data_IF_514303638778
#
_entry.id   IF_514303638778
#
_cell.length_a   1.000
_cell.length_b   1.000
_cell.length_c   1.000
_cell.angle_alpha   90.00
_cell.angle_beta   90.00
_cell.angle_gamma   90.00
#
_symmetry.space_group_name_H-M   'P 1'
#
loop_
_entity.id
_entity.type
_entity.pdbx_description
1 polymer ?
#
# COMPACT_ATOMS: atom_id res chain seq x y z
N UNK A 1 -9.60 12.43 9.86
CA UNK A 1 -8.07 12.12 10.18
C UNK A 1 -7.83 10.94 9.65
N UNK A 2 -6.50 11.28 8.57
CA UNK A 2 -6.16 10.21 7.94
C UNK A 2 -5.83 8.98 8.56
N UNK A 3 -6.09 7.77 8.35
CA UNK A 3 -5.21 6.77 8.85
C UNK A 3 -3.92 6.74 7.80
N UNK A 4 -3.17 6.06 9.07
CA UNK A 4 -1.71 5.48 8.08
C UNK A 4 -1.56 3.94 8.27
N UNK A 5 -1.47 3.08 7.02
CA UNK A 5 -0.52 1.82 6.95
C UNK A 5 0.48 2.15 6.39
N UNK A 6 1.45 1.26 7.22
CA UNK A 6 3.16 1.06 6.87
C UNK A 6 2.99 -0.21 6.85
N UNK A 7 4.33 -0.61 5.83
CA UNK A 7 4.64 -2.36 6.07
C UNK A 7 6.06 -2.63 5.52
N UNK A 8 7.00 -3.75 6.77
CA UNK A 8 8.43 -3.53 6.20
C UNK A 8 8.68 -4.60 5.61
N UNK A 9 9.48 -4.88 4.30
CA UNK A 9 9.36 -5.94 3.40
C UNK A 9 10.23 -6.66 4.74
N UNK A 10 10.24 -8.02 4.78
CA UNK A 10 10.89 -8.94 5.50
C UNK A 10 11.36 -9.22 4.62
N UNK A 11 11.78 -9.64 3.11
CA UNK A 11 12.79 -10.14 2.31
C UNK A 11 13.77 -9.33 2.44
N UNK A 12 13.36 -8.09 2.47
CA UNK A 12 14.68 -6.69 1.90
C UNK A 12 14.33 -5.50 3.28
N UNK A 13 14.75 -5.65 4.45
CA UNK A 13 14.03 -4.63 5.77
C UNK A 13 14.62 -3.29 5.07
N UNK A 14 15.14 -2.95 4.16
CA UNK A 14 15.53 -1.75 4.31
C UNK A 14 14.43 -1.05 2.89
N UNK A 15 13.56 -1.64 2.52
CA UNK A 15 12.68 -1.45 1.70
C UNK A 15 11.24 -1.22 2.87
N UNK A 16 10.79 -0.31 2.87
CA UNK A 16 9.33 0.26 3.40
C UNK A 16 8.54 1.12 2.83
N UNK A 17 6.92 0.53 2.75
CA UNK A 17 6.00 1.04 2.13
C UNK A 17 5.10 1.63 3.15
N UNK A 18 4.59 3.11 2.87
CA UNK A 18 4.04 3.93 3.36
C UNK A 18 2.39 3.80 2.87
N UNK A 19 1.14 3.82 2.89
CA UNK A 19 0.44 4.48 2.02
C UNK A 19 -0.71 5.26 3.26
N UNK A 20 -0.98 6.37 2.59
CA UNK A 20 -1.61 7.86 3.54
C UNK A 20 -2.26 8.67 2.47
N UNK A 21 -3.24 9.40 3.45
CA UNK A 21 -3.88 10.58 2.22
C UNK A 21 -2.86 11.05 2.65
N UNK A 22 -2.96 11.93 1.00
CA UNK A 22 -1.64 12.87 0.98
C UNK A 22 -2.68 14.21 0.00
N UNK A 23 -2.27 15.92 0.69
CA UNK A 23 -3.15 16.71 -0.28
C UNK A 23 -3.44 16.36 -1.68
N UNK A 24 -2.65 16.61 -2.34
CA UNK A 24 -1.87 17.38 -3.80
C UNK A 24 -1.53 16.02 -5.22
N UNK A 25 -1.57 14.77 -4.83
CA UNK A 25 -1.40 13.33 -5.66
C UNK A 25 -1.20 12.53 -4.70
N UNK A 26 -1.09 10.73 -5.30
CA UNK A 26 -0.59 9.75 -4.26
C UNK A 26 -1.56 9.23 -3.30
N UNK A 27 -0.79 8.04 -3.36
CA UNK A 27 -1.09 6.85 -1.65
C UNK A 27 -0.48 6.25 -1.16
N UNK A 28 0.31 6.03 -2.28
CA UNK A 28 1.60 5.20 -1.19
C UNK A 28 2.82 5.30 -2.37
N UNK A 29 3.29 5.21 -0.86
CA UNK A 29 5.50 5.88 -0.77
C UNK A 29 5.98 4.78 -0.28
N UNK A 30 6.93 4.48 -1.22
CA UNK A 30 8.00 3.63 -0.92
C UNK A 30 9.66 4.39 -0.47
N UNK A 31 10.24 3.53 0.45
CA UNK A 31 11.39 3.87 1.22
C UNK A 31 12.61 2.91 0.97
N UNK A 32 13.71 2.73 -0.14
CA UNK A 32 14.26 1.93 -0.04
C UNK A 32 15.83 2.13 0.94
N UNK A 33 16.13 2.82 1.87
CA UNK A 33 16.52 3.68 2.96
C UNK A 33 15.81 3.20 4.29
N UNK A 34 15.66 2.44 4.66
CA UNK A 34 15.12 2.18 5.53
C UNK A 34 14.39 3.20 6.96
N UNK A 35 12.96 4.30 6.04
CA UNK A 35 12.41 5.51 5.65
C UNK A 35 13.48 6.49 6.20
N UNK A 36 14.44 6.69 5.67
CA UNK A 36 15.36 7.95 5.25
C UNK A 36 14.80 8.89 4.42
N UNK A 37 14.30 8.61 3.70
CA UNK A 37 13.83 8.88 2.15
C UNK A 37 12.87 8.46 1.40
N UNK A 38 11.78 9.09 1.10
CA UNK A 38 10.55 8.56 0.49
C UNK A 38 10.00 8.94 -1.17
N UNK A 39 10.09 8.18 -2.42
CA UNK A 39 9.21 8.59 -3.30
C UNK A 39 7.96 7.97 -3.12
N UNK A 40 7.16 8.97 -3.72
CA UNK A 40 5.32 8.25 -4.52
C UNK A 40 5.80 7.52 -5.68
N UNK A 41 5.11 6.57 -5.54
CA UNK A 41 5.06 5.16 -6.07
C UNK A 41 3.84 5.20 -7.23
N UNK A 42 2.87 5.49 -6.14
CA UNK A 42 1.78 5.20 -6.76
C UNK A 42 0.70 6.66 -6.42
N UNK A 43 -0.06 6.92 -7.16
CA UNK A 43 -1.20 8.40 -7.05
C UNK A 43 -2.51 7.89 -7.51
N UNK A 44 -3.07 6.88 -7.97
CA UNK A 44 -4.65 5.90 -8.07
C UNK A 44 -4.96 6.37 -6.76
N UNK A 45 -6.09 7.71 -6.57
CA UNK A 45 -6.53 7.27 -5.46
C UNK A 45 -7.77 6.53 -5.08
N UNK A 46 -8.17 5.21 -6.18
CA UNK A 46 -9.00 3.80 -5.87
C UNK A 46 -7.99 2.90 -4.92
N UNK A 47 -6.83 3.05 -4.81
CA UNK A 47 -6.02 2.08 -4.08
C UNK A 47 -6.32 2.57 -2.78
N UNK A 48 -6.69 3.77 -2.34
CA UNK A 48 -6.99 4.23 -0.75
C UNK A 48 -8.28 4.83 -0.57
N UNK A 49 -9.34 4.63 -1.81
CA UNK A 49 -10.22 5.83 -1.64
C UNK A 49 -11.29 5.10 -0.49
N UNK A 50 -11.14 6.22 0.30
CA UNK A 50 -11.72 6.59 2.16
C UNK A 50 -10.09 6.73 2.95
N UNK A 51 -9.34 7.39 2.78
CA UNK A 51 -8.30 7.32 3.41
C UNK A 51 -8.45 7.66 5.06
N UNK A 52 -10.00 8.02 5.28
CA UNK A 52 -10.16 8.11 7.00
C UNK A 52 -10.41 6.88 7.25
N UNK A 53 -10.59 5.60 6.31
CA UNK A 53 -11.14 4.41 7.18
C UNK A 53 -10.35 3.61 7.08
N UNK A 54 -9.73 2.97 5.63
CA UNK A 54 -8.88 2.44 4.69
C UNK A 54 -7.46 2.89 4.89
N UNK A 55 -6.24 1.96 4.83
CA UNK A 55 -4.92 2.52 4.57
C UNK A 55 -4.06 1.31 4.94
N UNK A 56 -4.63 0.01 4.33
CA UNK A 56 -3.61 -1.63 4.62
C UNK A 56 -2.96 -1.65 3.61
N UNK A 57 -1.70 -1.89 3.73
CA UNK A 57 -0.43 -2.25 2.78
C UNK A 57 0.13 -3.20 3.73
N UNK A 58 0.38 -4.60 2.78
CA UNK A 58 0.98 -5.67 3.32
C UNK A 58 1.72 -5.91 2.37
N UNK A 59 3.25 -6.08 3.05
CA UNK A 59 4.36 -6.56 2.07
C UNK A 59 4.61 -8.18 2.01
N UNK A 60 4.59 -9.04 1.01
CA UNK A 60 4.93 -10.68 0.72
C UNK A 60 6.23 -10.71 1.90
N UNK A 61 6.31 -11.57 2.60
CA UNK A 61 7.42 -11.96 3.01
C UNK A 61 8.80 -12.46 2.50
N UNK A 62 8.32 -13.11 1.14
CA UNK A 62 9.29 -13.42 0.75
C UNK A 62 9.72 -12.54 -0.77
N UNK A 63 9.43 -11.28 -0.84
CA UNK A 63 9.77 -10.63 -2.23
C UNK A 63 9.15 -9.03 -2.16
N UNK A 64 10.34 -8.42 -1.74
CA UNK A 64 9.92 -6.55 -1.01
C UNK A 64 8.97 -5.93 -2.43
N UNK A 65 8.74 -6.67 -3.55
CA UNK A 65 7.90 -5.86 -4.64
C UNK A 65 6.43 -5.96 -4.96
N UNK A 66 6.11 -7.77 -4.51
CA UNK A 66 4.78 -8.05 -4.17
C UNK A 66 4.22 -7.53 -2.98
N UNK A 67 3.65 -6.86 -2.92
CA UNK A 67 1.91 -5.63 -2.43
C UNK A 67 0.76 -6.25 -2.52
N UNK A 68 0.15 -6.61 -1.23
CA UNK A 68 -1.64 -6.35 -1.16
C UNK A 68 -1.76 -5.27 -0.37
N UNK A 69 -3.07 -4.69 -0.86
CA UNK A 69 -3.80 -3.85 0.07
C UNK A 69 -5.32 -4.42 -0.30
N UNK A 70 -5.99 -3.39 0.87
CA UNK A 70 -7.10 -3.32 1.22
C UNK A 70 -7.86 -2.29 1.51
N UNK A 71 -8.83 -1.79 -0.14
CA UNK A 71 -9.31 -0.37 0.74
C UNK A 71 -10.81 -0.53 0.25
N UNK A 72 -11.36 -0.36 -1.04
CA UNK A 72 -12.62 -0.45 -1.53
C UNK A 72 -12.83 -2.38 -1.96
N UNK A 73 -11.44 -2.72 -1.96
CA UNK A 73 -11.22 -5.00 -2.09
C UNK A 73 -9.81 -4.82 -2.38
N UNK A 74 -9.49 -6.55 -2.18
CA UNK A 74 -8.43 -6.88 -2.23
C UNK A 74 -7.79 -6.58 -3.63
N UNK A 75 -6.47 -5.63 -3.30
CA UNK A 75 -5.61 -5.74 -5.13
C UNK A 75 -4.18 -6.12 -4.28
N UNK A 76 -3.72 -6.65 -5.57
CA UNK A 76 -2.84 -7.40 -5.47
C UNK A 76 -1.18 -6.11 -6.70
N UNK A 77 -0.45 -5.91 -6.36
CA UNK A 77 0.76 -5.42 -6.97
C UNK A 77 2.18 -6.41 -6.93
N UNK A 78 2.59 -7.00 -8.40
CA UNK A 78 4.07 -7.66 -8.23
C UNK A 78 4.86 -6.86 -8.60
N UNK A 79 5.09 -5.59 -8.87
CA UNK A 79 6.00 -4.18 -9.65
C UNK A 79 6.58 -3.33 -8.63
N UNK A 80 6.60 -3.26 -6.98
CA UNK A 80 6.92 -2.46 -5.92
C UNK A 80 5.87 -1.55 -6.01
N UNK A 81 4.52 -1.78 -6.05
CA UNK A 81 3.47 -1.02 -6.35
C UNK A 81 2.72 -0.31 -7.29
N UNK A 82 3.95 -0.53 -8.10
CA UNK A 82 3.04 1.11 -9.88
C UNK A 82 1.82 0.54 -9.98
N UNK A 83 1.71 -0.73 -10.34
CA UNK A 83 0.88 -1.20 -10.60
C UNK A 83 -0.42 -2.05 -9.83
N UNK A 84 -1.76 -2.31 -9.91
CA UNK A 84 -2.55 -3.07 -8.97
C UNK A 84 -3.54 -3.51 -10.26
N UNK A 85 -3.52 -5.04 -9.89
CA UNK A 85 -4.69 -6.16 -10.02
C UNK A 85 -5.45 -6.17 -8.56
N UNK A 86 -7.15 -6.07 -8.84
CA UNK A 86 -7.88 -6.55 -8.02
C UNK A 86 -8.12 -8.29 -7.94
N UNK A 87 -7.95 -8.78 -6.86
CA UNK A 87 -7.55 -10.46 -6.48
C UNK A 87 -8.73 -10.70 -6.55
N UNK A 88 -10.00 -9.98 -5.30
CA UNK A 88 -10.70 -10.97 -4.88
C UNK A 88 -12.17 -10.21 -5.36
N UNK A 89 -12.67 -11.09 -5.29
CA UNK A 89 -14.81 -10.69 -5.49
C UNK A 89 -15.13 -10.82 -4.74
N UNK A 90 -16.08 -10.40 -4.11
CA UNK A 90 -17.05 -10.31 -3.48
C UNK A 90 -16.18 -9.79 -2.01
N UNK A 91 -14.54 -9.80 -2.20
CA UNK A 91 -13.74 -9.19 -0.50
C UNK A 91 -13.98 -7.70 -0.42
N UNK A 92 -14.93 -6.94 0.44
CA UNK A 92 -14.78 -6.03 0.53
C UNK A 92 -13.57 -5.13 1.94
N UNK A 93 -13.90 -4.16 1.88
CA UNK A 93 -12.38 -3.49 2.51
C UNK A 93 -12.50 -3.45 4.10
N UNK A 94 -14.26 -3.95 4.39
CA UNK A 94 -14.18 -3.83 5.94
C UNK A 94 -13.68 -5.39 6.35
N UNK A 95 -13.87 -6.27 5.64
CA UNK A 95 -12.94 -7.55 6.01
C UNK A 95 -11.50 -7.36 6.34
N UNK A 96 -10.74 -6.09 7.33
CA UNK A 96 -9.33 -6.25 8.04
C UNK A 96 -9.79 -6.46 9.91
N UNK A 97 -9.35 -7.55 9.74
CA UNK A 97 -9.73 -8.03 11.05
C UNK A 97 -8.39 -8.17 11.68
#
# INVERSE_FOLDING_TARGET
MARIGISVAQSSPNVVYLITEYPTAGTLFRSDDYGETWRMINDDRNLNFRPFYYSDVFVDPSDENTLYTLSGGLSKSTDGGRTFQRIGQGVHGDHQA
#
